data_IF_134248940976
#
_entry.id   IF_134248940976
#
_cell.length_a   1.000
_cell.length_b   1.000
_cell.length_c   1.000
_cell.angle_alpha   90.00
_cell.angle_beta   90.00
_cell.angle_gamma   90.00
#
_symmetry.space_group_name_H-M   'P 1'
#
loop_
_entity.id
_entity.type
_entity.pdbx_description
1 polymer ?
#
# COMPACT_ATOMS: atom_id res chain seq x y z
N UNK A 1 3.63 -14.33 -46.73
CA UNK A 1 4.51 -15.00 -45.70
C UNK A 1 5.00 -14.25 -44.85
N UNK A 2 4.18 -13.62 -43.80
CA UNK A 2 4.44 -12.55 -42.53
C UNK A 2 4.12 -12.67 -41.30
N UNK A 3 5.29 -13.36 -40.91
CA UNK A 3 5.68 -13.73 -39.35
C UNK A 3 5.26 -12.50 -38.53
N UNK A 4 4.25 -12.67 -37.45
CA UNK A 4 3.75 -12.54 -36.49
C UNK A 4 5.10 -12.60 -35.69
N UNK A 5 5.55 -11.83 -34.70
CA UNK A 5 6.68 -11.99 -33.95
C UNK A 5 5.68 -11.64 -32.56
N UNK A 6 5.26 -12.76 -31.82
CA UNK A 6 4.80 -12.38 -30.50
C UNK A 6 5.60 -12.32 -29.67
N UNK A 7 5.77 -11.43 -29.20
CA UNK A 7 6.84 -10.53 -27.97
C UNK A 7 5.98 -10.88 -26.75
N UNK A 8 5.97 -12.07 -26.39
CA UNK A 8 5.55 -12.04 -24.90
C UNK A 8 6.95 -12.30 -24.22
N UNK A 9 7.22 -11.23 -23.65
CA UNK A 9 8.20 -10.94 -22.35
C UNK A 9 7.47 -11.86 -21.23
N UNK A 10 8.10 -12.73 -21.04
CA UNK A 10 7.79 -13.74 -19.61
C UNK A 10 8.49 -12.82 -18.67
N UNK A 11 7.78 -12.31 -17.63
CA UNK A 11 8.66 -12.14 -16.26
C UNK A 11 7.98 -12.96 -15.27
N UNK A 12 8.85 -14.13 -15.10
CA UNK A 12 8.20 -15.27 -14.44
C UNK A 12 6.68 -15.51 -13.60
N UNK A 13 6.18 -15.67 -13.66
CA UNK A 13 4.82 -16.38 -13.31
C UNK A 13 3.56 -14.99 -13.03
N UNK A 14 3.64 -13.66 -13.70
CA UNK A 14 2.96 -12.79 -13.76
C UNK A 14 2.79 -12.49 -15.51
N UNK A 15 1.36 -12.92 -15.83
CA UNK A 15 1.00 -12.41 -17.17
C UNK A 15 0.63 -10.67 -16.80
N UNK A 16 1.96 -10.23 -17.33
CA UNK A 16 1.65 -8.71 -17.64
C UNK A 16 1.32 -8.09 -18.89
N UNK A 17 0.05 -7.54 -18.79
CA UNK A 17 -0.49 -6.98 -20.08
C UNK A 17 0.88 -6.20 -20.90
N UNK A 18 0.71 -6.28 -22.17
CA UNK A 18 1.87 -5.33 -22.86
C UNK A 18 1.94 -3.80 -22.36
N UNK A 19 0.41 -3.34 -21.76
CA UNK A 19 0.24 -1.43 -21.67
C UNK A 19 0.96 -1.44 -20.39
N UNK A 20 1.02 -2.35 -19.32
CA UNK A 20 2.18 -2.58 -18.43
C UNK A 20 3.31 -2.70 -18.06
N UNK A 21 3.81 -3.44 -19.05
CA UNK A 21 5.22 -3.59 -19.40
C UNK A 21 5.64 -2.79 -20.32
N UNK A 22 5.19 -2.10 -21.07
CA UNK A 22 5.68 -0.66 -21.42
C UNK A 22 5.59 0.61 -20.41
N UNK A 23 4.53 0.43 -19.19
CA UNK A 23 4.69 1.72 -18.48
C UNK A 23 5.33 1.38 -17.60
N UNK A 24 6.16 -0.04 -17.28
CA UNK A 24 7.33 -0.52 -16.35
C UNK A 24 8.78 -0.18 -17.33
N UNK A 25 8.39 -0.35 -18.42
CA UNK A 25 9.93 0.75 -19.48
C UNK A 25 9.77 2.50 -19.58
N UNK A 26 8.95 2.62 -18.98
CA UNK A 26 8.85 4.46 -18.36
C UNK A 26 8.37 4.66 -20.13
N UNK A 27 7.62 4.14 -21.20
CA UNK A 27 7.36 4.28 -22.35
C UNK A 27 6.28 5.25 -22.26
N UNK A 28 5.66 6.55 -22.89
CA UNK A 28 4.60 6.85 -23.01
C UNK A 28 3.71 7.61 -21.89
N UNK A 29 2.94 8.43 -22.31
CA UNK A 29 1.98 9.04 -21.20
C UNK A 29 0.59 8.25 -20.92
N UNK A 30 0.42 7.64 -19.62
CA UNK A 30 -0.55 6.73 -19.57
C UNK A 30 -1.62 7.11 -18.42
N UNK A 31 -2.42 7.31 -18.63
CA UNK A 31 -4.13 7.40 -17.79
C UNK A 31 -3.90 6.15 -16.68
N UNK A 32 -3.61 6.32 -15.94
CA UNK A 32 -3.94 5.09 -14.52
C UNK A 32 -4.90 5.76 -13.24
N UNK A 33 -5.64 4.26 -13.15
CA UNK A 33 -6.75 4.27 -12.39
C UNK A 33 -6.13 4.16 -10.82
N UNK A 34 -6.80 4.35 -9.91
CA UNK A 34 -6.60 3.62 -8.65
C UNK A 34 -7.59 3.86 -7.75
N UNK A 35 -8.42 2.58 -7.70
CA UNK A 35 -9.46 2.48 -7.15
C UNK A 35 -9.21 1.66 -5.85
N UNK A 36 -9.70 2.63 -4.45
CA UNK A 36 -9.90 1.53 -3.09
C UNK A 36 -11.13 1.70 -2.64
N UNK A 37 -11.09 0.14 -2.85
CA UNK A 37 -12.81 -0.84 -3.31
C UNK A 37 -13.16 -0.70 -1.84
N UNK A 38 -12.39 -0.61 -0.63
CA UNK A 38 -13.14 -0.55 0.65
C UNK A 38 -12.45 0.35 1.74
N UNK A 39 -12.56 0.16 2.93
CA UNK A 39 -11.69 0.97 3.96
C UNK A 39 -12.00 2.69 4.09
N UNK A 40 -11.61 2.95 4.75
CA UNK A 40 -12.41 4.90 5.00
C UNK A 40 -10.47 5.15 5.11
N UNK A 41 -8.91 4.15 6.09
CA UNK A 41 -8.15 4.94 6.05
C UNK A 41 -7.77 5.17 4.53
N UNK A 42 -6.28 5.92 4.18
CA UNK A 42 -5.23 6.03 3.05
C UNK A 42 -5.04 4.67 3.23
N UNK A 43 -4.46 4.39 1.87
CA UNK A 43 -4.58 2.93 1.47
C UNK A 43 -2.95 2.80 1.09
N UNK A 44 -2.18 2.33 1.52
CA UNK A 44 -0.64 3.13 1.86
C UNK A 44 -0.26 1.97 0.21
N UNK A 45 -0.59 0.52 -0.68
CA UNK A 45 -0.25 0.46 -1.47
C UNK A 45 -1.21 1.17 -2.85
N UNK A 46 -2.18 1.31 -2.84
CA UNK A 46 -2.70 2.93 -4.05
C UNK A 46 -1.76 4.08 -3.63
N UNK A 47 -1.50 4.54 -2.51
CA UNK A 47 -0.25 5.80 -2.07
C UNK A 47 0.96 5.15 -3.39
N UNK A 48 1.35 4.02 -2.91
CA UNK A 48 2.77 3.79 -3.76
C UNK A 48 2.95 3.65 -5.16
N UNK A 49 1.53 3.08 -5.43
CA UNK A 49 1.00 3.32 -7.12
C UNK A 49 1.32 4.21 -7.61
N UNK A 50 0.52 5.24 -6.93
CA UNK A 50 0.17 7.16 -7.00
C UNK A 50 1.64 7.75 -7.37
N UNK A 51 2.45 7.51 -6.25
CA UNK A 51 3.71 8.16 -6.52
C UNK A 51 4.52 7.66 -7.82
N UNK A 52 4.48 6.74 -7.28
CA UNK A 52 5.52 5.54 -8.57
C UNK A 52 5.24 5.62 -10.05
N UNK A 53 3.46 6.14 -10.42
CA UNK A 53 3.20 6.26 -11.51
C UNK A 53 3.29 7.70 -12.26
N UNK A 54 3.27 8.39 -11.13
CA UNK A 54 3.65 10.36 -11.33
C UNK A 54 4.89 10.44 -11.97
N UNK A 55 6.04 9.78 -10.80
CA UNK A 55 7.20 9.84 -11.23
C UNK A 55 8.06 9.35 -12.61
N UNK A 56 6.71 8.73 -13.14
CA UNK A 56 7.08 8.38 -14.76
C UNK A 56 6.25 9.19 -15.38
N UNK A 57 5.69 10.31 -15.04
CA UNK A 57 4.96 11.24 -15.47
C UNK A 57 3.53 10.74 -16.38
N UNK A 58 3.00 9.67 -15.76
CA UNK A 58 1.79 9.36 -16.12
C UNK A 58 0.80 9.85 -15.38
N UNK A 59 -0.16 10.02 -15.74
CA UNK A 59 -1.76 11.14 -15.55
C UNK A 59 -2.69 9.54 -14.41
N UNK A 60 -2.38 10.22 -13.27
CA UNK A 60 -2.93 9.16 -12.04
C UNK A 60 -4.28 9.72 -11.63
N UNK A 61 -5.47 9.03 -11.60
CA UNK A 61 -7.03 9.21 -11.33
C UNK A 61 -7.03 7.90 -10.03
N UNK A 62 -7.41 9.11 -8.74
CA UNK A 62 -7.60 8.25 -7.70
C UNK A 62 -9.66 8.29 -7.47
N UNK A 63 -10.38 7.21 -7.39
CA UNK A 63 -11.59 6.67 -6.85
C UNK A 63 -11.95 6.04 -5.39
N UNK A 64 -12.77 6.00 -5.33
CA UNK A 64 -13.34 5.52 -3.98
C UNK A 64 -14.71 4.58 -4.92
N UNK A 65 -15.15 5.07 -5.97
CA UNK A 65 -16.28 4.35 -6.84
C UNK A 65 -15.53 3.54 -7.53
N UNK A 66 -16.48 2.02 -7.83
CA UNK A 66 -16.23 0.54 -7.98
C UNK A 66 -16.65 0.59 -9.33
N UNK A 67 -17.66 1.86 -9.98
CA UNK A 67 -18.08 1.79 -11.11
C UNK A 67 -17.54 2.40 -12.17
N UNK A 68 -17.61 2.08 -12.97
CA UNK A 68 -16.93 3.09 -14.39
C UNK A 68 -18.14 4.33 -14.45
N UNK A 69 -17.46 5.40 -14.48
CA UNK A 69 -18.20 6.77 -14.74
C UNK A 69 -19.03 7.00 -16.08
N UNK A 70 -19.96 7.79 -16.33
CA UNK A 70 -20.33 7.91 -18.18
C UNK A 70 -19.31 8.47 -18.53
N UNK A 71 -18.39 9.66 -17.91
CA UNK A 71 -17.16 10.41 -18.53
C UNK A 71 -16.52 10.25 -18.11
N UNK A 72 -15.51 9.10 -17.51
CA UNK A 72 -14.42 8.51 -17.44
C UNK A 72 -13.79 8.66 -18.68
N UNK A 73 -12.37 9.08 -18.91
CA UNK A 73 -11.72 8.94 -19.94
C UNK A 73 -11.25 7.09 -19.83
N UNK A 74 -10.99 6.68 -20.97
CA UNK A 74 -9.97 5.66 -20.99
C UNK A 74 -8.55 5.28 -20.29
N UNK A 75 -8.54 4.14 -19.70
CA UNK A 75 -7.20 3.82 -18.72
C UNK A 75 -6.58 2.51 -19.39
N UNK A 76 -5.30 3.43 -19.61
CA UNK A 76 -4.12 2.40 -19.71
C UNK A 76 -3.97 0.84 -18.91
N UNK A 77 -4.18 1.44 -17.65
CA UNK A 77 -3.86 0.49 -16.19
C UNK A 77 -4.93 0.82 -15.03
N UNK A 78 -5.77 -0.59 -14.37
CA UNK A 78 -6.27 0.03 -13.64
C UNK A 78 -6.19 -0.86 -12.43
N UNK A 79 -6.06 -0.28 -11.27
CA UNK A 79 -6.02 -0.87 -10.43
C UNK A 79 -6.53 -0.54 -9.27
N UNK A 80 -6.88 -1.96 -8.06
CA UNK A 80 -7.82 -1.89 -6.89
C UNK A 80 -6.80 -2.43 -5.74
N UNK A 81 -7.92 -1.72 -4.58
CA UNK A 81 -7.06 -2.16 -3.75
C UNK A 81 -8.00 -2.54 -2.38
N UNK A 82 -8.20 -4.34 -1.61
CA UNK A 82 -9.64 -4.10 -1.05
C UNK A 82 -8.19 -5.12 0.22
N UNK A 83 -8.96 -4.28 1.26
CA UNK A 83 -8.62 -4.83 2.83
C UNK A 83 -9.21 -5.60 3.55
N UNK A 84 -10.02 -5.68 3.19
CA UNK A 84 -11.27 -6.47 4.34
C UNK A 84 -11.68 -7.91 3.26
N UNK A 85 -11.79 -9.53 4.04
CA UNK A 85 -12.10 -10.15 3.20
C UNK A 85 -13.92 -10.12 2.92
N UNK A 86 -14.50 -9.21 3.44
CA UNK A 86 -15.86 -9.12 3.44
C UNK A 86 -16.14 -8.62 2.28
N UNK A 87 -15.06 -7.96 1.50
CA UNK A 87 -15.55 -7.28 0.11
C UNK A 87 -15.66 -7.67 -0.99
N UNK A 88 -15.58 -8.89 -1.39
CA UNK A 88 -15.94 -9.75 -2.13
C UNK A 88 -16.39 -9.61 -3.33
N UNK A 89 -18.05 -9.25 -2.75
CA UNK A 89 -18.84 -8.83 -3.81
C UNK A 89 -18.37 -7.21 -4.47
N UNK A 90 -17.74 -6.97 -3.49
CA UNK A 90 -17.51 -5.60 -4.57
C UNK A 90 -16.26 -6.18 -5.16
N UNK A 91 -15.31 -6.37 -5.06
CA UNK A 91 -14.19 -6.90 -5.87
C UNK A 91 -14.60 -7.81 -6.98
N UNK A 92 -15.96 -8.56 -7.00
CA UNK A 92 -16.39 -9.12 -8.21
C UNK A 92 -17.14 -8.06 -9.28
N UNK A 93 -18.09 -7.10 -8.57
CA UNK A 93 -18.68 -6.15 -9.27
C UNK A 93 -17.46 -4.82 -9.82
N UNK A 94 -16.39 -4.56 -9.13
CA UNK A 94 -15.17 -3.79 -9.92
C UNK A 94 -14.81 -4.56 -11.11
N UNK A 95 -14.16 -5.82 -10.82
CA UNK A 95 -14.25 -6.72 -12.37
C UNK A 95 -14.81 -6.43 -13.32
N UNK A 96 -16.29 -6.73 -13.09
CA UNK A 96 -16.93 -6.63 -14.18
C UNK A 96 -17.08 -5.04 -14.64
N UNK A 97 -16.53 -4.02 -13.69
CA UNK A 97 -16.74 -2.50 -14.99
C UNK A 97 -14.87 -2.78 -15.50
N UNK A 98 -14.12 -3.53 -14.58
CA UNK A 98 -12.75 -3.40 -15.60
C UNK A 98 -12.11 -4.65 -15.40
N UNK A 99 -12.44 -5.58 -16.33
CA UNK A 99 -12.30 -6.86 -16.63
C UNK A 99 -10.45 -6.95 -16.44
N UNK A 100 -9.75 -6.00 -16.69
CA UNK A 100 -8.32 -6.21 -17.02
C UNK A 100 -7.74 -5.46 -15.61
N UNK A 101 -8.18 -5.29 -14.36
CA UNK A 101 -8.21 -4.41 -13.37
C UNK A 101 -7.06 -5.56 -12.63
N UNK A 102 -5.83 -4.91 -12.04
CA UNK A 102 -4.95 -5.78 -10.98
C UNK A 102 -5.39 -5.19 -9.68
N UNK A 103 -5.91 -6.13 -9.31
CA UNK A 103 -6.42 -6.03 -7.90
C UNK A 103 -5.59 -6.47 -6.35
N UNK A 104 -5.52 -6.04 -5.63
CA UNK A 104 -3.96 -6.78 -4.85
C UNK A 104 -5.09 -5.84 -3.06
N UNK A 105 -4.65 -6.56 -2.19
CA UNK A 105 -4.66 -6.26 -0.93
C UNK A 105 -5.48 -7.12 0.14
N UNK A 106 -5.00 -7.21 1.66
CA UNK A 106 -5.54 -8.54 2.41
C UNK A 106 -6.55 -9.36 2.42
N UNK A 107 -7.92 -8.42 1.39
CA UNK A 107 -9.09 -8.52 1.30
C UNK A 107 -9.49 -9.60 -0.17
N UNK A 108 -8.19 -9.96 -0.97
CA UNK A 108 -8.17 -10.75 -1.47
C UNK A 108 -7.66 -11.90 -1.52
N UNK A 109 -7.99 -12.96 -1.86
CA UNK A 109 -7.48 -14.60 -1.98
C UNK A 109 -5.97 -14.39 -2.54
N UNK A 110 -5.86 -13.73 -3.29
CA UNK A 110 -4.34 -13.74 -3.56
C UNK A 110 -3.38 -12.75 -3.14
N UNK A 111 -2.65 -13.23 -2.31
CA UNK A 111 -1.27 -12.74 -1.29
C UNK A 111 -0.01 -12.42 -2.03
N UNK A 112 0.29 -12.71 -3.51
CA UNK A 112 1.24 -12.00 -4.12
C UNK A 112 1.20 -11.14 -5.26
N UNK A 113 -0.05 -10.86 -5.06
CA UNK A 113 0.03 -9.09 -5.70
C UNK A 113 0.15 -8.08 -4.89
N UNK A 114 1.29 -7.78 -4.68
CA UNK A 114 1.79 -6.66 -4.14
C UNK A 114 2.28 -5.66 -5.10
N UNK A 115 2.51 -4.20 -4.14
CA UNK A 115 2.95 -3.17 -5.35
C UNK A 115 4.05 -3.66 -5.45
N UNK A 116 5.51 -4.16 -5.18
CA UNK A 116 6.41 -4.29 -5.31
C UNK A 116 6.80 -5.67 -6.22
N UNK A 117 5.99 -6.59 -6.29
CA UNK A 117 5.53 -7.46 -7.67
C UNK A 117 5.31 -6.93 -8.57
N UNK A 118 3.97 -6.09 -8.46
CA UNK A 118 3.61 -5.46 -10.21
C UNK A 118 4.22 -4.61 -10.31
N UNK A 119 5.31 -3.93 -9.84
CA UNK A 119 6.35 -2.90 -10.31
C UNK A 119 7.47 -3.46 -10.46
N UNK A 120 7.83 -4.64 -10.23
CA UNK A 120 8.85 -5.34 -10.21
C UNK A 120 9.90 -4.83 -9.77
N UNK A 121 10.07 -4.19 -8.48
CA UNK A 121 10.80 -3.26 -7.47
C UNK A 121 11.11 -4.44 -6.21
N UNK A 122 12.30 -4.58 -5.73
CA UNK A 122 12.56 -4.98 -4.77
C UNK A 122 11.86 -4.34 -3.12
N UNK A 123 12.30 -3.27 -3.09
CA UNK A 123 11.36 -2.40 -2.51
C UNK A 123 11.06 -1.10 -2.78
N UNK A 124 9.87 -0.14 -2.19
CA UNK A 124 9.15 0.93 -2.57
C UNK A 124 8.69 1.91 -1.64
N UNK A 125 9.04 2.90 -0.98
CA UNK A 125 8.83 3.80 0.32
C UNK A 125 7.97 4.87 -0.12
N UNK A 126 7.51 5.07 -1.17
CA UNK A 126 7.52 6.46 -1.38
C UNK A 126 6.11 6.73 -1.53
N UNK A 127 5.25 7.51 -0.69
CA UNK A 127 3.84 7.70 -0.68
C UNK A 127 3.11 9.27 -0.90
N UNK A 128 2.13 8.91 -2.39
CA UNK A 128 1.47 10.03 -2.45
C UNK A 128 0.96 10.49 -1.92
N UNK A 129 0.47 11.44 -0.99
CA UNK A 129 -0.55 11.94 -0.22
C UNK A 129 -1.33 12.67 -1.16
N UNK A 130 -0.98 12.97 -2.26
CA UNK A 130 -2.19 14.34 -2.62
C UNK A 130 -3.56 13.56 -3.38
N UNK A 131 -3.50 11.91 -3.00
CA UNK A 131 -4.76 11.49 -3.22
C UNK A 131 -5.32 11.14 -2.17
N UNK A 132 -5.24 11.84 -1.09
CA UNK A 132 -5.81 11.78 0.45
C UNK A 132 -5.92 13.38 0.78
N UNK A 133 -6.44 14.37 -0.21
CA UNK A 133 -6.20 15.87 -0.08
C UNK A 133 -6.46 16.22 1.76
N UNK A 134 -7.59 15.36 2.31
CA UNK A 134 -8.24 15.69 3.71
C UNK A 134 -6.96 15.14 4.83
N UNK A 135 -6.56 14.30 4.14
CA UNK A 135 -5.16 13.91 5.26
C UNK A 135 -4.27 14.34 6.49
N UNK A 136 -4.46 15.07 6.96
CA UNK A 136 -3.25 16.02 7.55
C UNK A 136 -2.22 15.06 9.01
N UNK A 137 -2.42 13.67 8.86
CA UNK A 137 -1.31 13.01 9.22
C UNK A 137 -1.01 12.14 8.69
N UNK A 138 0.20 11.62 9.05
CA UNK A 138 1.31 10.46 8.28
C UNK A 138 0.79 9.41 8.63
N UNK A 139 0.89 8.14 8.23
CA UNK A 139 0.64 6.80 8.25
C UNK A 139 1.85 5.94 7.65
N UNK A 140 1.89 4.59 8.16
CA UNK A 140 3.01 3.89 7.75
C UNK A 140 3.47 2.74 9.03
N UNK A 141 4.82 2.35 8.52
CA UNK A 141 4.93 0.98 9.55
C UNK A 141 6.50 1.24 9.78
N UNK A 142 7.00 1.38 11.18
CA UNK A 142 8.07 1.75 12.04
C UNK A 142 8.72 0.20 12.03
N UNK A 143 8.00 -0.45 11.69
CA UNK A 143 7.95 -2.11 11.91
C UNK A 143 7.14 -3.24 10.63
N UNK A 144 7.29 -4.03 10.13
CA UNK A 144 6.61 -5.02 9.53
C UNK A 144 6.92 -6.42 10.39
N UNK A 145 5.61 -6.92 9.81
CA UNK A 145 6.20 -8.48 10.54
C UNK A 145 5.28 -8.50 11.54
N UNK A 146 5.20 -9.70 12.27
CA UNK A 146 4.68 -9.54 13.66
C UNK A 146 5.36 -11.05 14.25
N UNK A 147 5.99 -10.95 15.29
CA UNK A 147 6.61 -12.50 16.43
C UNK A 147 5.57 -14.02 16.56
N UNK A 148 3.95 -12.81 16.53
CA UNK A 148 3.43 -14.23 16.83
C UNK A 148 2.24 -14.66 15.98
N UNK A 149 2.11 -15.82 16.11
CA UNK A 149 1.92 -16.92 14.96
C UNK A 149 0.73 -17.29 15.73
N UNK A 150 -0.27 -16.43 15.50
CA UNK A 150 -1.79 -16.11 15.15
C UNK A 150 -2.75 -16.76 14.76
N UNK A 151 -3.28 -18.44 14.74
CA UNK A 151 -4.09 -19.54 13.66
C UNK A 151 -5.00 -18.56 12.69
N UNK A 152 -5.97 -17.18 13.33
CA UNK A 152 -6.59 -16.77 12.27
C UNK A 152 -5.62 -15.31 11.44
N UNK A 153 -4.35 -14.91 11.72
CA UNK A 153 -3.85 -14.03 11.19
C UNK A 153 -3.00 -14.34 9.85
N UNK A 154 -3.37 -13.28 9.11
CA UNK A 154 -2.83 -13.55 7.53
C UNK A 154 -1.20 -13.36 8.12
N UNK A 155 -1.05 -12.06 9.03
CA UNK A 155 0.50 -11.49 9.17
C UNK A 155 1.74 -12.22 8.97
N UNK A 156 1.92 -13.08 9.38
CA UNK A 156 2.73 -14.37 9.19
C UNK A 156 2.97 -14.66 8.03
N UNK A 157 1.98 -14.84 7.01
CA UNK A 157 1.97 -15.56 5.77
C UNK A 157 2.44 -14.49 4.49
N UNK A 158 1.91 -12.98 5.44
CA UNK A 158 2.55 -11.83 4.32
C UNK A 158 3.30 -11.35 4.35
N UNK A 159 3.46 -10.54 5.65
CA UNK A 159 4.81 -10.18 6.11
C UNK A 159 6.01 -10.77 6.57
N UNK A 160 5.73 -11.70 7.14
CA UNK A 160 6.73 -12.91 7.79
C UNK A 160 7.32 -12.55 9.26
N UNK A 161 8.68 -12.34 9.46
CA UNK A 161 9.07 -12.29 10.77
C UNK A 161 9.04 -10.50 10.85
N UNK A 162 9.29 -10.57 12.15
CA UNK A 162 9.51 -8.60 12.71
C UNK A 162 10.91 -8.57 12.39
N UNK A 163 10.68 -7.08 11.02
CA UNK A 163 11.71 -6.39 10.52
C UNK A 163 11.45 -5.08 10.67
N UNK A 164 12.92 -4.20 10.98
CA UNK A 164 12.66 -2.78 11.50
C UNK A 164 12.53 -2.30 10.25
N UNK A 165 11.56 -1.59 9.14
CA UNK A 165 11.28 -0.80 8.27
C UNK A 165 11.50 0.58 8.10
N UNK A 166 11.24 1.36 9.25
CA UNK A 166 11.50 2.80 8.86
C UNK A 166 11.67 3.53 10.25
N UNK A 167 12.06 4.78 10.49
CA UNK A 167 12.10 5.91 11.56
C UNK A 167 10.50 6.33 11.75
N UNK A 168 10.76 6.72 13.02
CA UNK A 168 9.28 7.84 13.43
C UNK A 168 9.42 8.92 12.14
N UNK A 169 10.58 9.71 12.63
CA UNK A 169 11.08 11.09 11.41
C UNK A 169 10.78 10.85 10.02
N UNK A 170 11.56 9.36 9.60
CA UNK A 170 10.96 8.92 7.91
C UNK A 170 9.22 9.33 7.53
N UNK A 171 9.09 8.49 8.59
CA UNK A 171 6.87 8.55 8.06
C UNK A 171 6.49 9.70 8.49
N UNK A 172 7.21 10.35 9.31
CA UNK A 172 6.24 11.68 9.77
C UNK A 172 6.42 12.33 8.07
N UNK A 173 7.59 12.79 7.93
CA UNK A 173 8.31 13.88 6.72
C UNK A 173 7.51 13.17 5.28
N UNK A 174 7.27 12.23 5.08
CA UNK A 174 6.43 12.15 3.72
C UNK A 174 5.14 12.39 3.64
N UNK A 175 4.72 13.25 4.66
CA UNK A 175 3.56 13.85 4.63
C UNK A 175 4.14 15.54 4.80
N UNK A 176 3.66 16.65 3.76
CA UNK A 176 3.85 17.91 3.78
C UNK A 176 2.84 18.21 4.76
N UNK A 177 1.74 18.08 4.62
CA UNK A 177 0.63 18.74 5.11
C UNK A 177 0.66 18.19 6.56
N UNK A 178 1.48 17.24 6.93
CA UNK A 178 1.19 17.08 8.29
C UNK A 178 1.80 17.98 9.39
N UNK A 179 1.68 19.00 9.52
CA UNK A 179 2.15 20.25 10.58
C UNK A 179 2.20 19.74 12.13
N UNK A 180 0.77 18.92 12.17
CA UNK A 180 0.67 18.34 13.72
C UNK A 180 1.35 17.57 13.90
N UNK A 181 2.53 16.78 13.58
CA UNK A 181 3.23 15.81 14.13
C UNK A 181 2.44 14.60 14.15
N UNK A 182 1.20 14.47 13.55
CA UNK A 182 0.23 12.78 14.28
C UNK A 182 0.35 12.17 12.95
N UNK A 183 0.95 10.45 13.72
CA UNK A 183 1.04 9.38 12.70
C UNK A 183 0.42 8.24 13.26
N UNK A 184 -0.25 7.69 12.35
CA UNK A 184 -1.24 6.64 12.44
C UNK A 184 -0.04 5.16 12.37
N UNK A 185 0.79 4.51 12.97
CA UNK A 185 1.83 3.28 12.99
C UNK A 185 0.66 1.97 12.76
N UNK A 186 1.03 1.30 11.66
CA UNK A 186 0.07 0.77 11.49
C UNK A 186 1.01 -1.48 12.15
N UNK A 187 1.94 -0.99 12.75
CA UNK A 187 3.01 -1.70 13.78
C UNK A 187 2.09 -3.25 13.73
N UNK A 188 2.20 -4.41 13.61
CA UNK A 188 1.16 -5.39 14.23
C UNK A 188 1.60 -5.69 15.99
N UNK A 189 2.96 -5.26 16.07
CA UNK A 189 3.04 -5.69 17.68
C UNK A 189 4.55 -4.69 18.06
N UNK A 190 3.90 -3.64 18.20
CA UNK A 190 5.08 -2.55 18.51
C UNK A 190 5.83 -2.44 19.46
N UNK A 191 5.20 -3.11 20.95
CA UNK A 191 5.92 -3.15 22.36
C UNK A 191 6.79 -4.50 22.31
N UNK A 192 6.43 -5.58 20.65
CA UNK A 192 7.09 -6.96 20.52
C UNK A 192 8.43 -6.86 19.70
N UNK A 193 8.46 -5.93 19.63
CA UNK A 193 9.99 -5.50 18.63
C UNK A 193 10.94 -4.91 19.66
N UNK A 194 12.42 -5.63 19.54
CA UNK A 194 13.45 -5.82 20.06
C UNK A 194 14.08 -4.32 20.46
N UNK A 195 13.53 -3.14 19.59
CA UNK A 195 14.09 -1.89 19.50
C UNK A 195 12.64 -0.73 19.90
N UNK A 196 11.73 -1.41 20.69
CA UNK A 196 10.70 -0.64 20.91
C UNK A 196 11.14 0.88 22.06
N UNK A 197 11.90 0.31 22.86
CA UNK A 197 12.33 1.57 23.55
C UNK A 197 13.52 2.66 22.49
N UNK A 198 14.00 2.17 21.94
CA UNK A 198 14.32 3.63 20.64
C UNK A 198 13.43 4.13 19.54
N UNK A 199 12.41 3.49 19.34
CA UNK A 199 11.16 3.94 18.70
C UNK A 199 10.37 5.15 19.44
N UNK A 200 9.97 4.48 20.83
CA UNK A 200 9.69 5.23 21.78
C UNK A 200 10.14 6.63 22.11
N UNK A 201 11.40 6.59 22.14
CA UNK A 201 12.11 8.17 22.55
C UNK A 201 11.94 8.21 21.42
N UNK A 202 11.87 8.18 19.84
CA UNK A 202 12.34 8.69 18.45
C UNK A 202 10.70 9.81 18.23
N UNK A 203 9.56 8.96 18.74
CA UNK A 203 8.29 9.52 19.45
C UNK A 203 8.45 10.79 19.99
N UNK A 204 9.14 10.61 21.56
CA UNK A 204 8.94 11.71 22.83
C UNK A 204 9.66 12.67 22.11
N UNK A 205 11.27 12.05 21.40
CA UNK A 205 11.77 13.15 21.24
C UNK A 205 11.76 13.89 19.98
N UNK A 206 11.28 13.80 19.46
CA UNK A 206 10.11 14.34 18.29
C UNK A 206 9.35 15.21 18.38
N UNK A 207 8.23 15.01 19.44
CA UNK A 207 6.89 15.66 19.87
C UNK A 207 6.06 14.94 19.13
N UNK A 208 5.88 13.57 18.70
CA UNK A 208 4.77 12.80 17.64
C UNK A 208 3.80 12.49 18.33
N UNK A 209 2.78 12.57 18.28
CA UNK A 209 1.35 12.20 18.37
C UNK A 209 1.09 11.09 17.70
N UNK A 210 1.37 9.78 18.49
CA UNK A 210 1.23 8.28 17.43
C UNK A 210 -0.29 8.06 17.59
N UNK A 211 -0.52 7.53 16.85
CA UNK A 211 -1.79 6.21 17.27
C UNK A 211 -1.50 5.19 16.56
N UNK A 212 -1.73 4.13 17.56
CA UNK A 212 -0.88 2.85 16.92
C UNK A 212 -2.42 1.72 16.73
N UNK A 213 -2.54 1.71 14.92
CA UNK A 213 -3.92 1.41 14.65
C UNK A 213 -4.48 -0.13 14.56
N UNK A 214 -3.15 -0.94 14.70
CA UNK A 214 -3.38 -2.29 14.59
C UNK A 214 -3.19 -2.87 16.23
N UNK A 215 -3.61 -1.99 17.14
CA UNK A 215 -3.50 -2.15 18.60
C UNK A 215 -2.13 -2.32 19.48
N UNK A 216 -1.92 -2.65 20.35
CA UNK A 216 -0.69 -3.07 21.28
C UNK A 216 -0.93 -4.32 21.65
N UNK A 217 -0.07 -5.03 22.10
CA UNK A 217 0.21 -6.00 23.43
C UNK A 217 0.38 -5.26 24.69
N UNK A 218 -0.86 -5.16 25.29
CA UNK A 218 -0.79 -4.56 26.41
C UNK A 218 0.23 -5.23 27.93
N UNK A 219 0.48 -6.62 27.71
CA UNK A 219 1.08 -7.62 28.33
C UNK A 219 2.50 -7.44 28.33
N UNK A 220 3.08 -6.35 27.40
CA UNK A 220 4.57 -6.29 27.26
C UNK A 220 4.73 -4.93 27.30
N UNK A 221 3.79 -3.94 28.09
CA UNK A 221 4.21 -2.89 28.58
C UNK A 221 4.28 -2.70 30.30
N UNK A 222 5.38 -2.37 30.72
CA UNK A 222 5.64 -2.52 32.01
C UNK A 222 5.95 -0.90 32.21
N UNK A 223 6.15 -0.33 33.47
CA UNK A 223 6.24 0.86 33.94
C UNK A 223 6.93 1.86 32.97
N UNK A 224 7.77 1.36 32.36
CA UNK A 224 8.32 2.55 31.48
C UNK A 224 8.05 2.39 30.21
N UNK A 225 7.19 1.51 29.71
CA UNK A 225 6.38 1.77 28.45
C UNK A 225 5.20 2.39 28.64
N UNK A 226 4.44 2.26 29.99
CA UNK A 226 3.14 3.35 30.34
C UNK A 226 3.38 4.80 30.68
N UNK A 227 4.74 5.31 30.62
CA UNK A 227 4.99 6.43 31.13
C UNK A 227 5.13 7.51 29.68
#
# INVERSE_FOLDING_TARGET
>A
MSTELNNSTNVEGLHVSPSLANAMLGEGNFCVRLTQIDGKFPNLALMKLSHWHKSQGHQVVFERSILKGMFEPEYNIVYGSAIFSTSEKKIQQFKQNFPNAIIGGTGTNDNSTTVESVLNLSEYEFYDYDIYPDFDASIGFSQRGCRLRCKFCVVPKKEGKNVNSNTIYNIWKQNPKNKGKKIHLLDNDFFGQKKWQEKANEIIDGGYRVCFNQGINIRLIDEEGAS
#
